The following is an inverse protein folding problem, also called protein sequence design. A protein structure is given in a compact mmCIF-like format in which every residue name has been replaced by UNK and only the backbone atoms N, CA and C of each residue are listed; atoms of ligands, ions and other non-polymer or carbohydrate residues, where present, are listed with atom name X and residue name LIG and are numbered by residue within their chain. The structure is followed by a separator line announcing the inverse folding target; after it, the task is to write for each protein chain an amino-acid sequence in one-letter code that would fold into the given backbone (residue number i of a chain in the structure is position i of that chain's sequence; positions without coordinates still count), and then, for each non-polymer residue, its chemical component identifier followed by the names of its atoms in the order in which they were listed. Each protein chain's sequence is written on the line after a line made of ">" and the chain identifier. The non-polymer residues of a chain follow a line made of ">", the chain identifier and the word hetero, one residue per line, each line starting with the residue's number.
data_IF_912413507231
#
_entry.id   IF_912413507231
#
_cell.length_a   1.000
_cell.length_b   1.000
_cell.length_c   1.000
_cell.angle_alpha   90.00
_cell.angle_beta   90.00
_cell.angle_gamma   90.00
#
_symmetry.space_group_name_H-M   'P 1'
#
loop_
_entity.id
_entity.type
_entity.pdbx_description
1 polymer ?
#
# COMPACT_ATOMS: atom_id res chain seq x y z
N UNK A 1 -11.18 8.63 6.20
CA UNK A 1 -10.53 7.49 6.05
C UNK A 1 -9.27 7.62 6.44
N UNK A 2 -8.80 6.62 7.14
CA UNK A 2 -7.30 6.19 7.81
C UNK A 2 -6.38 5.51 6.41
N UNK A 3 -4.92 6.29 6.61
CA UNK A 3 -4.15 5.38 5.57
C UNK A 3 -3.85 4.23 5.95
N UNK A 4 -3.79 3.35 5.03
CA UNK A 4 -3.57 1.63 4.86
C UNK A 4 -3.15 1.41 3.38
N UNK A 5 -2.56 0.95 3.78
CA UNK A 5 -1.60 -0.46 3.16
C UNK A 5 -2.01 -1.14 3.10
N UNK A 6 -2.39 -2.01 1.72
CA UNK A 6 -2.89 -3.76 1.80
C UNK A 6 -1.76 -4.41 1.21
N UNK A 7 -1.23 -5.25 2.22
CA UNK A 7 0.12 -5.91 2.04
C UNK A 7 -0.01 -7.87 1.49
N UNK A 8 -0.13 -8.09 0.27
CA UNK A 8 -0.18 -9.69 0.30
C UNK A 8 0.58 -10.74 1.17
N UNK A 9 -0.28 -11.72 1.52
CA UNK A 9 0.30 -12.33 2.38
C UNK A 9 1.51 -12.97 2.82
N UNK A 10 1.88 -13.56 1.36
CA UNK A 10 3.05 -13.80 1.01
C UNK A 10 4.69 -12.85 1.11
N UNK A 11 4.06 -11.54 0.70
CA UNK A 11 5.47 -10.51 0.84
C UNK A 11 4.90 -10.32 2.73
N UNK A 12 4.02 -10.41 3.26
CA UNK A 12 3.92 -10.11 4.92
C UNK A 12 4.97 -10.96 5.24
N UNK A 13 4.57 -12.08 5.07
CA UNK A 13 5.62 -13.49 5.44
C UNK A 13 7.13 -13.24 5.00
N UNK A 14 6.96 -12.73 4.05
CA UNK A 14 8.58 -12.65 3.34
C UNK A 14 9.51 -11.13 4.39
N UNK A 15 8.70 -10.28 4.92
CA UNK A 15 8.67 -9.47 5.28
C UNK A 15 9.14 -9.23 7.38
N UNK A 16 8.89 -10.57 7.21
CA UNK A 16 8.78 -11.31 8.71
C UNK A 16 7.66 -10.39 9.55
N UNK A 17 6.47 -10.10 9.18
CA UNK A 17 5.26 -10.00 10.37
C UNK A 17 4.84 -11.47 10.78
N UNK A 18 4.25 -11.24 12.16
CA UNK A 18 4.20 -12.51 12.75
C UNK A 18 2.76 -12.24 12.07
N UNK A 19 2.48 -13.27 11.91
CA UNK A 19 0.97 -13.75 10.93
C UNK A 19 0.20 -14.84 12.13
N UNK A 20 0.52 -15.37 13.17
CA UNK A 20 0.16 -15.84 14.07
C UNK A 20 -1.54 -14.98 15.01
N UNK A 21 -2.24 -15.64 15.04
CA UNK A 21 -3.56 -15.38 16.16
C UNK A 21 -3.63 -13.61 15.06
N UNK A 22 -3.64 -13.42 13.89
CA UNK A 22 -3.95 -11.89 13.46
C UNK A 22 -5.55 -11.96 13.60
N UNK A 23 -5.93 -10.16 14.32
CA UNK A 23 -7.08 -9.88 14.32
C UNK A 23 -8.00 -9.96 12.69
N UNK A 24 -8.99 -10.64 12.39
CA UNK A 24 -9.78 -10.44 11.53
C UNK A 24 -10.80 -9.25 11.44
N UNK A 25 -11.36 -8.81 10.22
CA UNK A 25 -11.96 -7.28 10.07
C UNK A 25 -12.92 -7.44 8.85
N UNK A 26 -14.07 -6.62 9.17
CA UNK A 26 -14.59 -7.34 7.69
C UNK A 26 -14.84 -6.19 7.04
N UNK A 27 -14.70 -6.17 5.61
CA UNK A 27 -14.29 -4.81 4.61
C UNK A 27 -15.62 -4.79 3.78
N UNK A 28 -16.36 -3.84 3.71
CA UNK A 28 -17.54 -4.06 2.55
C UNK A 28 -16.48 -3.28 1.18
N UNK A 29 -16.71 -4.15 0.49
CA UNK A 29 -16.62 -4.01 -0.73
C UNK A 29 -17.95 -4.08 -1.93
N UNK A 30 -17.64 -4.04 -3.02
CA UNK A 30 -18.99 -3.77 -4.01
C UNK A 30 -19.75 -5.04 -4.21
N UNK A 31 -20.76 -4.98 -3.60
CA UNK A 31 -21.79 -6.49 -4.00
C UNK A 31 -21.44 -6.94 -2.84
N UNK A 32 -20.32 -7.24 -2.04
CA UNK A 32 -20.29 -7.96 -0.91
C UNK A 32 -19.20 -7.76 0.50
N UNK A 33 -19.04 -8.48 1.03
CA UNK A 33 -18.00 -8.25 2.38
C UNK A 33 -16.59 -9.23 2.11
N UNK A 34 -15.20 -8.72 2.47
CA UNK A 34 -14.64 -9.83 2.33
C UNK A 34 -13.82 -9.36 3.90
N UNK A 35 -13.63 -10.56 4.36
CA UNK A 35 -12.47 -10.79 5.32
C UNK A 35 -10.86 -10.23 5.50
N UNK A 36 -10.52 -9.52 6.41
CA UNK A 36 -9.29 -8.66 6.10
C UNK A 36 -8.60 -8.88 7.36
N UNK A 37 -7.32 -9.14 7.50
CA UNK A 37 -6.46 -9.30 8.69
C UNK A 37 -5.15 -8.35 9.28
N UNK A 38 -5.83 -8.02 10.16
CA UNK A 38 -4.61 -6.62 10.63
C UNK A 38 -3.56 -7.24 10.71
N UNK A 39 -2.67 -6.41 10.08
CA UNK A 39 -0.98 -6.72 10.11
C UNK A 39 -0.54 -6.23 11.31
N UNK A 40 -1.39 -5.05 11.64
CA UNK A 40 -0.40 -3.78 12.63
C UNK A 40 -0.39 -2.35 12.06
N UNK A 41 0.56 -1.58 12.82
CA UNK A 41 1.03 -0.39 11.92
C UNK A 41 2.61 -0.17 12.01
N UNK A 42 2.28 0.19 10.08
CA UNK A 42 3.85 0.15 9.41
C UNK A 42 4.38 2.18 8.98
N UNK A 43 5.25 1.95 9.18
CA UNK A 43 6.02 2.82 8.29
C UNK A 43 6.04 2.94 7.17
N UNK A 44 5.82 3.67 5.91
CA UNK A 44 5.47 3.91 4.61
C UNK A 44 6.63 4.86 4.42
N UNK A 45 7.34 4.97 3.36
CA UNK A 45 7.68 5.89 2.86
C UNK A 45 7.82 5.73 1.09
N UNK A 46 7.95 6.52 0.27
CA UNK A 46 8.39 6.42 -1.21
C UNK A 46 10.21 7.16 -1.35
N UNK A 47 10.86 6.05 -1.94
CA UNK A 47 12.01 6.00 -2.10
C UNK A 47 12.09 5.80 -3.61
N UNK A 48 12.71 7.50 -4.37
CA UNK A 48 13.44 7.48 -5.32
C UNK A 48 14.90 7.45 -5.66
N UNK A 49 15.66 7.55 -7.16
CA UNK A 49 16.94 7.79 -7.20
C UNK A 49 17.44 9.32 -6.78
N UNK A 50 16.71 10.22 -6.32
CA UNK A 50 17.16 11.76 -5.77
C UNK A 50 16.31 11.84 -4.49
N UNK A 51 15.37 11.30 -3.96
CA UNK A 51 15.24 11.73 -2.98
C UNK A 51 14.43 10.70 -2.10
N UNK A 52 13.67 10.74 -0.53
CA UNK A 52 12.95 10.56 -0.02
C UNK A 52 11.47 10.84 0.60
N UNK A 53 10.67 10.31 0.79
CA UNK A 53 9.44 11.27 1.20
C UNK A 53 9.53 11.13 2.88
N UNK A 54 9.09 12.05 3.18
CA UNK A 54 8.77 11.44 5.11
C UNK A 54 8.32 9.84 5.42
N UNK A 55 8.71 9.27 6.20
CA UNK A 55 7.47 8.23 6.66
C UNK A 55 6.28 8.52 7.33
N UNK A 56 5.30 7.61 6.65
CA UNK A 56 4.11 7.69 7.20
C UNK A 56 3.92 6.44 8.05
N UNK A 57 2.32 6.59 9.00
CA UNK A 57 2.41 5.74 9.83
C UNK A 57 0.80 5.50 8.85
N UNK A 58 0.84 3.83 8.40
CA UNK A 58 0.04 3.44 8.01
C UNK A 58 -0.32 1.83 8.60
N UNK A 59 -1.26 1.77 8.76
CA UNK A 59 -2.32 0.73 9.01
C UNK A 59 -1.66 -0.57 7.90
N UNK A 60 -1.38 -1.46 8.45
CA UNK A 60 -1.35 -2.45 7.50
C UNK A 60 -2.22 -3.53 7.54
N UNK A 61 -2.91 -3.75 6.67
CA UNK A 61 -3.64 -4.95 6.40
C UNK A 61 -3.79 -6.11 5.41
N UNK A 62 -3.94 -7.19 5.29
CA UNK A 62 -4.03 -8.28 4.25
C UNK A 62 -5.35 -9.21 4.09
N UNK A 63 -5.22 -8.81 2.65
CA UNK A 63 -7.01 -9.57 2.20
C UNK A 63 -6.23 -11.02 1.28
N UNK A 64 -6.80 -11.61 2.05
CA UNK A 64 -7.07 -13.25 1.82
C UNK A 64 -7.41 -13.10 -0.30
N UNK A 65 -6.20 -13.91 -0.99
CA UNK A 65 -5.86 -13.96 -2.34
C UNK A 65 -5.71 -12.51 -2.75
N UNK A 66 -5.03 -11.44 -2.03
CA UNK A 66 -4.81 -10.45 -2.18
C UNK A 66 -2.96 -10.94 -2.80
N UNK A 67 -2.73 -10.32 -4.17
CA UNK A 67 -1.37 -10.91 -4.99
C UNK A 67 -0.50 -9.36 -4.66
N UNK A 68 -1.20 -8.04 -5.07
CA UNK A 68 -0.40 -6.58 -5.10
C UNK A 68 -0.72 -5.78 -3.85
N UNK A 69 0.48 -5.22 -3.78
CA UNK A 69 0.59 -4.22 -2.51
C UNK A 69 -0.66 -3.00 -3.31
N UNK A 70 -1.38 -2.67 -2.87
CA UNK A 70 -2.53 -1.24 -2.46
C UNK A 70 -2.09 -0.70 -1.31
N UNK A 71 -2.35 0.70 -2.26
CA UNK A 71 -1.93 1.71 -1.31
C UNK A 71 -3.79 2.45 -1.06
N UNK A 72 -4.12 2.73 0.07
CA UNK A 72 -5.42 3.75 0.00
C UNK A 72 -5.32 5.02 -0.35
N UNK A 73 -6.25 5.42 -0.74
CA UNK A 73 -6.04 7.40 -1.49
C UNK A 73 -5.26 8.24 -0.20
N UNK A 74 -5.82 7.62 1.35
CA UNK A 74 -4.92 8.54 2.05
C UNK A 74 -3.98 8.64 2.45
N UNK A 75 -3.28 6.94 2.08
CA UNK A 75 -1.99 7.14 1.97
C UNK A 75 -1.40 7.76 0.62
N UNK A 76 -1.82 7.53 0.02
CA UNK A 76 -1.27 8.30 -1.46
C UNK A 76 -1.12 10.23 -1.29
N UNK A 77 -2.46 10.52 -0.49
CA UNK A 77 -2.27 11.62 -0.23
C UNK A 77 -0.98 12.41 0.76
N UNK A 78 -0.93 11.49 2.04
CA UNK A 78 0.11 11.46 2.82
C UNK A 78 1.38 12.05 2.91
N UNK A 79 1.61 10.58 1.65
CA UNK A 79 3.20 10.71 0.90
C UNK A 79 3.45 11.93 0.25
N UNK A 80 2.10 12.63 -0.01
CA UNK A 80 2.82 13.34 -1.14
C UNK A 80 2.37 13.47 -2.29
N UNK A 81 2.10 12.28 -3.09
CA UNK A 81 1.99 11.62 -4.61
C UNK A 81 0.43 12.06 -4.83
N UNK A 82 0.87 12.38 -6.05
CA UNK A 82 -0.12 12.94 -7.20
C UNK A 82 -0.17 12.76 -8.14
N UNK A 83 -0.96 11.34 -8.48
CA UNK A 83 -1.45 10.86 -9.65
C UNK A 83 -1.47 11.66 -11.29
N UNK A 84 -1.05 11.18 -12.22
CA UNK A 84 -1.10 12.00 -13.12
C UNK A 84 -1.46 11.07 -14.12
N UNK A 85 -1.01 10.17 -14.90
CA UNK A 85 -1.47 8.90 -15.68
C UNK A 85 -1.61 7.37 -15.20
N UNK A 86 -1.94 7.20 -13.92
CA UNK A 86 -1.94 5.66 -13.36
C UNK A 86 -2.18 4.74 -14.60
N UNK A 87 -2.66 5.20 -15.37
CA UNK A 87 -2.42 3.39 -16.68
C UNK A 87 -1.09 3.23 -17.29
N UNK A 88 -0.02 4.42 -17.29
CA UNK A 88 0.96 4.77 -17.88
C UNK A 88 2.02 4.76 -17.09
N UNK A 89 1.78 4.67 -15.77
CA UNK A 89 2.39 4.81 -14.28
C UNK A 89 3.06 6.16 -13.87
N UNK A 90 2.41 7.30 -14.48
CA UNK A 90 2.68 9.01 -14.47
C UNK A 90 2.23 8.97 -12.91
N UNK A 91 3.23 9.70 -12.02
CA UNK A 91 3.02 10.04 -11.25
C UNK A 91 3.84 11.36 -10.70
N UNK A 92 4.21 12.71 -9.69
CA UNK A 92 4.88 13.23 -9.64
C UNK A 92 4.41 13.39 -7.11
N UNK A 93 5.53 14.13 -7.09
CA UNK A 93 5.27 14.40 -5.29
C UNK A 93 4.60 15.98 -5.70
N UNK A 94 3.56 16.04 -4.30
CA UNK A 94 2.90 16.88 -4.72
C UNK A 94 3.80 18.48 -4.55
N UNK A 95 5.19 18.24 -4.13
CA UNK A 95 6.25 19.51 -4.02
C UNK A 95 6.91 19.95 -4.81
N UNK A 96 6.32 18.97 -6.41
CA UNK A 96 7.41 19.09 -7.77
C UNK A 96 6.53 19.00 -8.87
N UNK A 97 7.66 19.80 -9.77
CA UNK A 97 6.45 19.75 -11.46
C UNK A 97 7.38 18.41 -11.86
N UNK A 98 8.49 17.61 -11.50
CA UNK A 98 8.81 16.78 -12.26
C UNK A 98 8.31 15.07 -12.34
N UNK A 99 7.58 14.66 -13.26
CA UNK A 99 6.95 13.73 -13.56
C UNK A 99 7.90 12.20 -13.70
N UNK A 100 7.27 11.37 -13.29
CA UNK A 100 7.66 10.07 -12.68
C UNK A 100 7.20 9.10 -13.06
N UNK A 101 8.04 8.45 -13.24
CA UNK A 101 7.68 6.52 -13.83
C UNK A 101 7.34 5.72 -12.75
N UNK A 102 6.38 5.22 -12.38
CA UNK A 102 5.96 4.11 -11.04
C UNK A 102 7.12 2.97 -12.01
N UNK A 103 7.87 2.26 -10.73
CA UNK A 103 8.46 0.93 -11.15
C UNK A 103 7.16 0.01 -11.67
N UNK A 104 7.53 -1.21 -12.10
CA UNK A 104 7.31 -2.59 -12.64
C UNK A 104 5.98 -3.54 -11.43
N UNK A 105 4.93 -3.54 -11.76
CA UNK A 105 4.35 -3.97 -10.40
C UNK A 105 5.06 -5.36 -9.80
N UNK A 106 5.29 -5.93 -8.81
CA UNK A 106 5.49 -7.25 -8.11
C UNK A 106 4.24 -7.81 -7.74
N UNK A 107 4.22 -9.22 -8.23
CA UNK A 107 3.17 -9.88 -7.89
C UNK A 107 3.90 -11.15 -7.00
N UNK A 108 2.48 -11.25 -5.53
CA UNK A 108 3.48 -12.14 -4.31
C UNK A 108 2.36 -12.90 -4.48
N UNK A 109 2.13 -14.66 -5.31
CA UNK A 109 1.92 -15.76 -4.82
C UNK A 109 2.61 -16.42 -3.94
N UNK A 110 1.49 -16.97 -3.32
CA UNK A 110 2.39 -18.24 -2.64
C UNK A 110 2.30 -19.63 -3.25
#
# INVERSE_FOLDING_TARGET
>A
MRAEIHVPIALARRLGFALEGLRSERYRVVGSEVVTYVLGTVGVRVLTGDRSSRWVSARAVSVPRGYEVILSDALIKELGVVLIKPRSGLWRFVDEEKTRGSEEPAYWVE
#
